data_IF_432818292771
#
_entry.id   IF_432818292771
#
_cell.length_a   1.000
_cell.length_b   1.000
_cell.length_c   1.000
_cell.angle_alpha   90.00
_cell.angle_beta   90.00
_cell.angle_gamma   90.00
#
_symmetry.space_group_name_H-M   'P 1'
#
loop_
_entity.id
_entity.type
_entity.pdbx_description
1 polymer ?
#
# COMPACT_ATOMS: atom_id res chain seq x y z
N UNK A 1 7.55 17.21 8.65
CA UNK A 1 8.41 16.43 9.35
C UNK A 1 9.28 15.36 8.45
N UNK A 2 10.48 15.29 7.86
CA UNK A 2 11.03 14.95 6.91
C UNK A 2 11.17 13.20 7.62
N UNK A 3 10.53 11.98 7.04
CA UNK A 3 10.98 11.06 7.79
C UNK A 3 13.04 10.56 7.73
N UNK A 4 13.37 10.70 8.60
CA UNK A 4 14.58 10.74 8.81
C UNK A 4 15.20 9.41 9.01
N UNK A 5 16.07 8.84 8.62
CA UNK A 5 17.13 7.72 8.72
C UNK A 5 16.86 6.38 9.67
N UNK A 6 16.10 7.13 10.90
CA UNK A 6 16.12 6.37 12.47
C UNK A 6 14.56 6.02 12.12
N UNK A 7 13.62 6.14 11.15
CA UNK A 7 12.12 5.58 11.34
C UNK A 7 12.16 4.21 10.91
N UNK A 8 11.49 3.30 11.70
CA UNK A 8 11.19 1.92 11.36
C UNK A 8 10.07 1.46 10.95
N UNK A 9 10.41 0.40 10.06
CA UNK A 9 8.95 -0.20 9.02
C UNK A 9 9.02 -1.18 9.60
N UNK A 10 8.05 -1.90 10.52
CA UNK A 10 7.94 -3.30 10.50
C UNK A 10 6.76 -3.58 9.72
N UNK A 11 7.03 -4.94 9.24
CA UNK A 11 5.97 -6.65 8.53
C UNK A 11 5.63 -7.44 9.36
N UNK A 12 4.32 -7.24 8.77
CA UNK A 12 3.50 -8.75 9.45
C UNK A 12 3.12 -9.72 8.87
N UNK A 13 3.47 -10.40 8.79
CA UNK A 13 2.72 -11.80 7.58
C UNK A 13 2.65 -13.19 8.27
N UNK A 14 0.69 -13.62 8.04
CA UNK A 14 0.62 -14.38 9.07
C UNK A 14 0.72 -15.56 7.26
N UNK A 15 1.71 -16.75 7.68
CA UNK A 15 1.49 -17.16 6.20
C UNK A 15 1.21 -18.85 5.97
N UNK A 16 1.01 -19.39 6.93
CA UNK A 16 0.23 -20.73 6.88
C UNK A 16 -1.14 -21.21 6.85
N UNK A 17 -0.90 -21.09 5.32
CA UNK A 17 -2.52 -21.38 5.02
C UNK A 17 -2.29 -23.57 4.67
N UNK A 18 -2.17 -24.08 5.64
CA UNK A 18 -2.18 -25.44 5.81
C UNK A 18 -3.30 -25.84 5.85
N UNK A 19 -4.51 -26.29 4.89
CA UNK A 19 -5.81 -26.92 4.94
C UNK A 19 -7.17 -25.96 4.44
N UNK A 20 -7.35 -25.78 3.20
CA UNK A 20 -8.69 -25.53 2.73
C UNK A 20 -8.63 -25.96 1.84
N UNK A 21 -9.17 -26.88 1.16
CA UNK A 21 -9.10 -27.73 0.20
C UNK A 21 -9.55 -27.20 -0.95
N UNK A 22 -10.58 -25.97 -1.01
CA UNK A 22 -11.06 -25.48 -1.92
C UNK A 22 -10.50 -23.58 -2.20
N UNK A 23 -8.94 -23.50 -1.94
CA UNK A 23 -8.94 -22.26 -1.98
C UNK A 23 -7.42 -22.61 -2.40
N UNK A 24 -6.99 -22.57 -3.83
CA UNK A 24 -5.45 -22.97 -4.28
C UNK A 24 -5.26 -24.55 -4.29
N UNK A 25 -4.28 -24.71 -6.05
CA UNK A 25 -3.71 -25.85 -6.00
C UNK A 25 -2.31 -26.29 -5.26
N UNK A 26 -2.43 -27.05 -4.70
CA UNK A 26 -1.19 -27.37 -4.02
C UNK A 26 0.61 -26.82 -4.54
N UNK A 27 0.82 -26.10 -4.16
CA UNK A 27 2.13 -25.70 -4.77
C UNK A 27 2.51 -24.92 -4.16
N UNK A 28 3.85 -25.48 -2.51
CA UNK A 28 4.85 -24.80 -2.18
C UNK A 28 4.95 -23.96 -0.99
N UNK A 29 4.12 -24.57 -0.07
CA UNK A 29 4.16 -23.90 1.37
C UNK A 29 5.09 -23.27 2.32
N UNK A 30 6.31 -23.22 2.30
CA UNK A 30 7.59 -22.54 2.90
C UNK A 30 8.60 -22.09 2.25
N UNK A 31 8.96 -22.40 0.99
CA UNK A 31 10.42 -21.47 0.04
C UNK A 31 9.58 -20.00 -0.79
N UNK A 32 8.52 -19.54 -0.28
CA UNK A 32 7.55 -18.93 -1.05
C UNK A 32 7.73 -17.76 -0.47
N UNK A 33 7.88 -17.96 1.30
CA UNK A 33 7.82 -16.66 2.13
C UNK A 33 8.79 -15.84 2.26
N UNK A 34 10.04 -16.28 2.08
CA UNK A 34 11.56 -15.49 2.31
C UNK A 34 11.58 -14.69 0.94
N UNK A 35 11.29 -15.07 -0.11
CA UNK A 35 11.53 -14.75 -1.44
C UNK A 35 10.52 -13.22 -1.45
N UNK A 36 9.04 -13.41 -1.18
CA UNK A 36 7.97 -12.52 -1.35
C UNK A 36 8.32 -11.44 -0.48
N UNK A 37 8.93 -11.54 1.52
CA UNK A 37 9.42 -10.71 2.03
C UNK A 37 10.47 -9.88 1.31
N UNK A 38 11.49 -10.48 0.75
CA UNK A 38 12.63 -9.46 0.31
C UNK A 38 11.99 -8.84 -1.02
N UNK A 39 10.98 -9.22 -1.44
CA UNK A 39 10.54 -8.54 -2.80
C UNK A 39 9.58 -7.21 -2.27
N UNK A 40 9.21 -7.30 -1.17
CA UNK A 40 8.21 -6.31 -0.41
C UNK A 40 9.50 -5.35 0.69
N UNK A 41 10.06 -5.97 1.21
CA UNK A 41 11.40 -4.95 1.56
C UNK A 41 11.76 -4.00 0.70
N UNK A 42 12.46 -4.90 -0.42
CA UNK A 42 12.80 -3.58 -1.85
C UNK A 42 11.68 -2.87 -2.54
N UNK A 43 9.92 -3.23 -2.26
CA UNK A 43 9.51 -2.38 -2.84
C UNK A 43 9.44 -1.09 -1.75
N UNK A 44 9.49 -1.81 -0.96
CA UNK A 44 9.38 -0.28 0.41
C UNK A 44 10.69 0.73 0.44
N UNK A 45 12.28 -0.06 0.42
CA UNK A 45 13.14 0.74 0.30
C UNK A 45 13.08 1.32 -0.87
N UNK A 46 12.37 1.38 -2.12
CA UNK A 46 12.72 2.35 -3.23
C UNK A 46 11.91 3.49 -2.67
N UNK A 47 10.57 3.69 -1.70
CA UNK A 47 10.25 4.74 -1.72
C UNK A 47 11.02 5.79 -0.39
N UNK A 48 11.82 4.59 0.41
CA UNK A 48 12.45 5.27 1.55
C UNK A 48 13.79 4.47 1.92
N UNK A 49 14.87 4.56 1.15
CA UNK A 49 15.79 4.00 1.19
C UNK A 49 16.45 3.76 2.35
N UNK A 50 16.16 5.18 2.85
CA UNK A 50 17.41 5.42 4.62
C UNK A 50 16.29 4.81 5.84
N UNK A 51 15.52 4.65 5.74
CA UNK A 51 14.54 3.81 6.84
C UNK A 51 15.04 2.07 6.99
N UNK A 52 15.16 2.09 8.16
CA UNK A 52 15.19 0.80 8.95
C UNK A 52 14.38 -0.46 8.79
N UNK A 53 14.61 -1.19 8.41
CA UNK A 53 13.59 -2.41 7.62
C UNK A 53 13.55 -3.62 8.78
N UNK A 54 12.36 -4.01 9.20
CA UNK A 54 12.67 -4.66 10.17
C UNK A 54 10.61 -5.83 9.84
N UNK A 55 11.07 -7.50 10.20
CA UNK A 55 10.07 -8.06 9.40
C UNK A 55 10.05 -9.20 10.68
N UNK A 56 8.49 -9.60 10.48
CA UNK A 56 8.43 -11.08 11.80
C UNK A 56 7.48 -11.79 10.34
N UNK A 57 7.51 -13.15 10.47
CA UNK A 57 6.88 -14.20 9.73
C UNK A 57 6.41 -15.05 10.72
N UNK A 58 5.06 -15.07 10.76
CA UNK A 58 3.73 -16.11 11.30
C UNK A 58 4.45 -16.20 12.96
N UNK A 59 4.23 -14.46 13.05
CA UNK A 59 4.75 -13.84 14.68
C UNK A 59 3.88 -14.28 15.56
N UNK A 60 4.11 -14.42 17.18
CA UNK A 60 3.47 -14.36 17.99
C UNK A 60 3.48 -13.21 18.39
N UNK A 61 2.54 -12.96 19.62
CA UNK A 61 2.19 -11.85 20.41
C UNK A 61 3.33 -11.27 20.90
N UNK A 62 3.94 -11.89 21.25
CA UNK A 62 5.75 -11.45 22.24
C UNK A 62 6.54 -11.25 21.13
N UNK A 63 6.82 -11.70 20.25
CA UNK A 63 7.15 -10.98 18.80
C UNK A 63 6.66 -10.05 18.65
N UNK A 64 5.70 -9.74 18.07
CA UNK A 64 5.02 -8.45 17.70
C UNK A 64 5.56 -7.38 18.86
N UNK A 65 5.10 -7.36 19.73
CA UNK A 65 5.53 -6.71 21.27
C UNK A 65 6.74 -6.53 21.11
N UNK A 66 7.45 -7.50 20.66
CA UNK A 66 9.38 -6.70 21.46
C UNK A 66 9.49 -6.25 20.27
N UNK A 67 9.07 -5.90 18.49
CA UNK A 67 8.91 -5.35 16.98
C UNK A 67 8.80 -4.36 17.45
N UNK A 68 7.43 -4.03 17.82
CA UNK A 68 6.95 -2.50 17.77
C UNK A 68 7.75 -1.81 19.10
N UNK A 69 7.93 -2.42 20.38
CA UNK A 69 8.49 -1.51 21.31
C UNK A 69 9.69 -1.30 20.63
N UNK A 70 10.98 -1.83 20.47
CA UNK A 70 11.79 -2.01 19.48
C UNK A 70 12.04 -1.13 18.67
N UNK A 71 10.73 -1.10 17.34
CA UNK A 71 10.91 0.24 16.79
C UNK A 71 10.68 1.31 17.27
N UNK A 72 9.66 1.17 17.37
CA UNK A 72 9.34 2.63 18.58
C UNK A 72 10.56 3.39 19.13
N UNK A 73 11.56 2.39 20.21
CA UNK A 73 12.52 3.28 20.81
C UNK A 73 13.49 3.54 20.01
N UNK A 74 14.18 3.23 18.49
CA UNK A 74 14.94 3.44 17.58
C UNK A 74 14.20 5.19 17.24
N UNK A 75 12.51 4.67 16.60
CA UNK A 75 12.11 5.93 15.80
C UNK A 75 12.59 7.48 16.94
N UNK A 76 11.85 7.07 17.84
CA UNK A 76 11.74 7.81 18.99
C UNK A 76 10.73 8.97 18.60
N UNK A 77 11.01 10.34 18.22
CA UNK A 77 9.87 10.59 17.55
C UNK A 77 9.96 11.02 16.08
N UNK A 78 10.25 9.95 15.94
CA UNK A 78 9.96 9.82 13.94
C UNK A 78 8.65 9.03 13.89
N UNK A 79 8.34 8.95 12.65
CA UNK A 79 7.10 7.74 12.02
C UNK A 79 7.76 6.46 12.01
N UNK A 80 6.49 5.56 12.54
CA UNK A 80 7.09 4.06 12.60
C UNK A 80 6.02 3.94 11.61
N UNK A 81 6.25 2.65 10.37
CA UNK A 81 5.68 2.40 9.66
C UNK A 81 5.19 0.82 10.13
N UNK A 82 4.18 0.51 9.94
CA UNK A 82 3.51 -0.73 10.83
C UNK A 82 2.84 -1.47 9.85
N UNK A 83 3.07 -2.55 9.05
CA UNK A 83 2.46 -3.07 7.76
C UNK A 83 1.96 -4.80 8.56
N UNK A 84 0.84 -4.42 8.60
CA UNK A 84 0.04 -6.15 8.54
C UNK A 84 -0.76 -6.69 7.26
N UNK A 85 -0.37 -7.80 6.63
CA UNK A 85 -1.03 -8.65 5.96
C UNK A 85 -1.71 -9.46 6.96
N UNK A 86 -2.69 -9.68 6.57
CA UNK A 86 -3.21 -11.03 7.59
C UNK A 86 -4.28 -11.86 6.71
N UNK A 87 -3.62 -12.79 5.16
CA UNK A 87 -4.49 -13.65 4.51
C UNK A 87 -4.56 -14.50 5.04
N UNK A 88 -3.63 -15.37 5.70
CA UNK A 88 -3.36 -16.73 6.37
C UNK A 88 -4.04 -16.57 7.52
N UNK A 89 -4.92 -16.19 8.24
CA UNK A 89 -5.42 -15.88 9.28
C UNK A 89 -6.90 -15.55 9.11
N UNK A 90 -7.60 -15.98 10.48
CA UNK A 90 -9.04 -15.27 10.28
C UNK A 90 -8.98 -13.76 10.03
N UNK A 91 -10.66 -13.70 10.02
CA UNK A 91 -10.76 -11.73 9.45
C UNK A 91 -10.54 -10.82 11.35
N UNK A 92 -10.46 -10.06 10.99
CA UNK A 92 -10.22 -8.81 12.43
C UNK A 92 -12.10 -9.07 12.87
N UNK A 93 -11.70 -9.50 14.08
CA UNK A 93 -13.02 -8.71 15.24
C UNK A 93 -13.63 -7.81 15.44
N UNK A 94 -14.94 -7.66 15.79
CA UNK A 94 -15.69 -6.44 16.07
C UNK A 94 -15.37 -6.04 17.03
N UNK A 95 -14.05 -7.06 18.18
CA UNK A 95 -13.95 -6.22 19.39
C UNK A 95 -12.18 -5.35 19.39
N UNK A 96 -12.26 -5.27 17.77
CA UNK A 96 -10.89 -4.71 17.74
C UNK A 96 -9.49 -5.69 17.84
N UNK A 97 -9.59 -6.44 17.23
CA UNK A 97 -8.78 -7.57 17.17
C UNK A 97 -8.23 -8.11 16.00
N UNK A 98 -7.10 -8.31 15.38
CA UNK A 98 -6.28 -8.91 14.60
C UNK A 98 -5.55 -10.26 15.39
N UNK A 99 -5.16 -11.38 14.22
CA UNK A 99 -4.87 -12.62 14.34
C UNK A 99 -3.44 -12.55 14.08
N UNK A 100 -2.69 -13.46 14.72
CA UNK A 100 -1.04 -13.96 14.98
C UNK A 100 -1.17 -15.59 15.21
N UNK A 101 0.02 -15.85 15.08
CA UNK A 101 0.18 -16.82 15.66
C UNK A 101 0.67 -17.92 17.10
N UNK A 102 0.43 -18.60 17.63
CA UNK A 102 1.07 -18.89 19.35
C UNK A 102 2.56 -19.91 18.12
N UNK A 103 3.32 -20.24 19.34
CA UNK A 103 4.29 -21.09 18.52
C UNK A 103 4.70 -21.90 18.19
N UNK A 104 3.71 -22.95 18.52
CA UNK A 104 3.37 -23.75 17.74
C UNK A 104 3.03 -23.86 16.11
N UNK A 105 2.02 -22.78 15.74
CA UNK A 105 1.18 -22.77 15.08
C UNK A 105 0.18 -24.11 14.69
N UNK A 106 -0.56 -24.02 15.94
CA UNK A 106 -1.80 -24.39 15.73
C UNK A 106 -2.90 -23.99 16.21
N UNK A 107 -2.92 -22.73 16.69
CA UNK A 107 -3.77 -21.59 16.88
C UNK A 107 -3.36 -20.60 16.62
N UNK A 108 -4.50 -19.49 15.87
CA UNK A 108 -4.96 -18.08 15.72
C UNK A 108 -5.00 -17.53 17.17
N UNK A 109 -4.04 -16.64 17.61
CA UNK A 109 -4.25 -15.72 19.20
C UNK A 109 -4.64 -14.59 18.50
N UNK A 110 -5.77 -14.17 19.11
CA UNK A 110 -6.26 -12.58 18.79
C UNK A 110 -5.28 -11.65 19.50
N UNK A 111 -4.73 -10.77 18.84
CA UNK A 111 -4.05 -9.17 19.63
C UNK A 111 -4.37 -8.03 18.66
N UNK A 112 -5.49 -7.55 20.24
CA UNK A 112 -5.85 -6.21 20.94
C UNK A 112 -5.27 -5.48 19.79
N UNK A 113 -5.75 -4.46 18.87
CA UNK A 113 -5.32 -3.08 18.34
C UNK A 113 -4.93 -2.08 19.60
N UNK A 114 -5.68 -2.04 20.64
CA UNK A 114 -5.64 -1.25 21.81
C UNK A 114 -4.05 -1.10 22.09
N UNK A 115 -3.44 -2.87 22.30
CA UNK A 115 -2.35 -3.13 22.73
C UNK A 115 -1.16 -2.32 21.31
N UNK A 116 -1.15 -2.73 20.39
CA UNK A 116 -0.46 -2.61 18.96
C UNK A 116 -0.52 -0.92 19.23
N UNK A 117 -1.27 0.09 18.98
CA UNK A 117 -1.73 1.16 19.75
C UNK A 117 -0.55 2.07 20.87
N UNK A 118 -0.95 1.26 21.92
CA UNK A 118 0.07 1.28 23.20
C UNK A 118 1.49 0.98 23.26
N UNK A 119 2.09 0.25 21.88
CA UNK A 119 3.45 -0.28 21.42
C UNK A 119 3.76 0.64 20.81
N UNK A 120 3.18 1.07 19.87
CA UNK A 120 4.19 2.46 18.50
C UNK A 120 3.74 3.17 18.84
N UNK A 121 2.47 3.64 19.20
CA UNK A 121 2.40 4.97 20.04
C UNK A 121 2.52 6.04 18.42
N UNK A 122 1.92 7.62 18.69
CA UNK A 122 2.26 8.36 17.54
C UNK A 122 3.78 8.90 17.74
N UNK A 123 4.09 9.73 16.67
CA UNK A 123 3.57 9.10 14.96
C UNK A 123 3.73 8.43 14.79
N UNK A 124 2.68 7.34 13.83
CA UNK A 124 2.63 6.24 13.28
C UNK A 124 1.81 6.26 12.61
N UNK A 125 1.99 5.23 11.23
CA UNK A 125 1.24 4.77 9.71
C UNK A 125 0.96 3.14 9.78
N UNK A 126 0.07 2.86 9.97
CA UNK A 126 -0.72 1.49 9.70
C UNK A 126 -1.33 1.26 8.41
N UNK A 127 -0.72 -0.18 7.76
CA UNK A 127 -1.00 -0.58 6.26
C UNK A 127 -1.44 -1.73 6.89
N UNK A 128 -3.37 -2.31 6.48
CA UNK A 128 -3.77 -3.74 6.66
C UNK A 128 -4.32 -4.37 5.55
N UNK A 129 -3.33 -4.80 4.77
CA UNK A 129 -3.87 -5.83 3.75
C UNK A 129 -4.23 -7.14 4.29
N UNK A 130 -6.00 -6.89 4.88
CA UNK A 130 -6.66 -8.18 5.20
C UNK A 130 -8.25 -8.21 4.63
N UNK A 131 -8.76 -9.03 4.97
CA UNK A 131 -10.23 -8.94 4.27
C UNK A 131 -11.39 -8.19 5.85
N UNK A 132 -12.11 -7.36 5.85
CA UNK A 132 -12.64 -6.68 6.66
C UNK A 132 -11.53 -5.94 7.72
N UNK A 133 -10.31 -5.22 6.84
CA UNK A 133 -9.76 -4.42 7.23
C UNK A 133 -10.56 -3.28 8.04
N UNK A 134 -11.52 -2.20 7.31
CA UNK A 134 -12.31 -1.40 8.59
C UNK A 134 -12.67 -1.64 9.56
N UNK A 135 -12.96 -3.57 10.10
CA UNK A 135 -12.84 -3.41 11.56
C UNK A 135 -11.53 -2.75 12.58
N UNK A 136 -10.73 -3.37 11.88
CA UNK A 136 -9.75 -2.68 12.77
C UNK A 136 -9.48 -0.83 12.95
N UNK A 137 -10.01 -0.16 11.41
CA UNK A 137 -9.50 1.03 11.81
C UNK A 137 -11.01 1.85 12.34
N UNK A 138 -11.85 1.00 12.46
CA UNK A 138 -13.15 1.04 13.34
C UNK A 138 -12.32 0.93 14.82
N UNK A 139 -12.46 0.27 15.29
CA UNK A 139 -11.56 0.09 16.63
C UNK A 139 -10.79 1.12 17.33
N UNK A 140 -10.05 1.26 16.12
CA UNK A 140 -8.40 2.51 16.23
C UNK A 140 -9.44 3.60 16.32
N UNK A 141 -10.72 4.23 15.92
CA UNK A 141 -11.39 5.61 15.65
C UNK A 141 -11.79 5.71 17.24
N UNK A 142 -12.49 4.44 17.58
CA UNK A 142 -13.90 4.51 18.50
C UNK A 142 -12.64 4.58 20.33
N UNK A 143 -11.44 4.38 19.88
CA UNK A 143 -10.07 4.16 21.28
C UNK A 143 -9.73 5.77 21.35
N UNK A 144 -9.39 6.53 20.06
CA UNK A 144 -8.81 7.90 20.10
C UNK A 144 -9.86 8.98 20.36
N UNK A 145 -11.34 8.30 20.10
CA UNK A 145 -12.54 9.90 20.83
C UNK A 145 -12.66 9.27 21.95
N UNK A 146 -12.57 8.28 22.90
CA UNK A 146 -12.49 8.23 23.87
C UNK A 146 -11.31 8.61 24.56
N UNK A 147 -10.25 8.21 24.54
CA UNK A 147 -8.95 9.02 24.85
C UNK A 147 -8.59 10.47 25.17
N UNK A 148 -9.62 10.99 23.69
CA UNK A 148 -9.93 12.96 24.03
C UNK A 148 -10.79 13.09 24.70
N UNK A 149 -11.51 12.44 24.72
CA UNK A 149 -12.82 12.69 25.97
C UNK A 149 -12.20 13.09 27.38
N UNK A 150 -11.16 12.27 27.66
CA UNK A 150 -10.56 12.39 29.09
C UNK A 150 -9.10 13.16 29.25
N UNK A 151 -8.69 13.79 28.35
CA UNK A 151 -7.74 15.10 28.53
C UNK A 151 -7.72 16.51 27.81
N UNK A 152 -8.31 17.03 27.98
CA UNK A 152 -8.48 18.68 27.64
C UNK A 152 -7.30 19.29 27.09
N UNK A 153 -6.87 18.86 25.73
CA UNK A 153 -5.38 19.35 25.20
C UNK A 153 -5.66 18.01 23.35
N UNK A 154 -6.78 17.99 22.91
CA UNK A 154 -6.89 16.99 21.75
C UNK A 154 -5.29 17.46 21.08
N UNK A 155 -4.38 16.62 20.88
CA UNK A 155 -3.26 16.50 20.42
C UNK A 155 -3.77 15.35 18.78
N UNK A 156 -4.47 15.77 18.07
CA UNK A 156 -4.81 14.95 17.05
C UNK A 156 -3.64 13.83 16.87
N UNK A 157 -4.01 13.01 17.55
CA UNK A 157 -2.93 11.79 17.45
C UNK A 157 -2.42 11.39 16.04
N UNK A 158 -1.55 11.43 15.97
CA UNK A 158 -0.72 11.59 14.45
C UNK A 158 -0.53 10.24 13.73
N UNK A 159 -1.54 9.34 14.04
CA UNK A 159 -2.05 7.91 13.66
C UNK A 159 -2.70 8.33 12.04
N UNK A 160 -2.40 7.69 11.37
CA UNK A 160 -1.93 7.08 9.86
C UNK A 160 -2.88 5.81 9.76
N UNK A 161 -3.90 5.31 9.26
CA UNK A 161 -4.68 4.14 8.99
C UNK A 161 -4.44 3.69 7.34
N UNK A 162 -4.20 2.56 6.73
CA UNK A 162 -4.45 2.65 5.60
C UNK A 162 -5.00 0.99 5.61
N UNK A 163 -6.30 1.02 5.27
CA UNK A 163 -6.63 -0.77 5.33
C UNK A 163 -7.37 -0.88 4.00
N UNK A 164 -7.08 -2.40 3.42
CA UNK A 164 -7.57 -2.67 1.93
C UNK A 164 -9.44 -2.72 1.72
N UNK A 165 -9.76 -2.66 2.67
CA UNK A 165 -11.26 -2.91 2.46
C UNK A 165 -12.42 -2.77 3.97
N UNK A 166 -13.36 -1.71 3.68
CA UNK A 166 -14.30 -1.89 4.34
C UNK A 166 -15.14 -2.83 5.53
N UNK A 167 -15.73 -2.40 6.88
CA UNK A 167 -15.73 -3.49 7.89
C UNK A 167 -16.43 -5.01 7.27
N UNK A 168 -16.87 -4.84 6.82
CA UNK A 168 -17.85 -5.98 6.02
C UNK A 168 -17.17 -6.41 4.59
N UNK A 169 -16.09 -6.17 4.01
CA UNK A 169 -15.37 -6.05 2.61
C UNK A 169 -14.89 -7.33 2.77
N UNK A 170 -15.09 -8.48 1.60
CA UNK A 170 -13.91 -9.17 1.21
C UNK A 170 -12.95 -9.03 0.19
N UNK A 171 -11.31 -9.42 0.10
CA UNK A 171 -10.22 -8.30 -0.59
C UNK A 171 -11.27 -9.39 -2.12
N UNK A 172 -10.72 -8.77 -3.16
CA UNK A 172 -11.03 -9.61 -4.18
C UNK A 172 -10.08 -11.03 -4.51
N UNK A 173 -10.92 -11.80 -5.23
CA UNK A 173 -10.41 -13.64 -5.05
C UNK A 173 -10.73 -13.85 -7.00
N UNK A 174 -10.78 -12.90 -7.79
CA UNK A 174 -10.55 -13.26 -9.24
C UNK A 174 -9.07 -13.00 -9.29
N UNK A 175 -8.94 -14.49 -10.00
CA UNK A 175 -7.53 -14.54 -10.73
C UNK A 175 -6.40 -13.59 -11.50
N UNK A 176 -7.38 -12.67 -11.83
CA UNK A 176 -6.81 -11.68 -12.59
C UNK A 176 -6.36 -10.59 -11.33
N UNK A 177 -6.21 -10.66 -10.22
CA UNK A 177 -5.74 -9.80 -9.34
C UNK A 177 -4.78 -10.75 -8.29
N UNK A 178 -3.67 -10.20 -7.73
CA UNK A 178 -2.65 -10.79 -7.03
C UNK A 178 -3.63 -11.32 -5.64
N UNK A 179 -3.22 -11.84 -4.81
CA UNK A 179 -3.59 -12.15 -3.20
C UNK A 179 -3.53 -10.97 -2.82
N UNK A 180 -2.01 -9.66 -2.88
CA UNK A 180 -1.75 -8.62 -2.27
C UNK A 180 -2.22 -7.56 -2.84
N UNK A 181 -3.40 -7.99 -3.75
CA UNK A 181 -3.63 -6.72 -4.77
C UNK A 181 -3.25 -5.17 -3.76
N UNK A 182 -4.25 -5.02 -2.76
CA UNK A 182 -3.86 -3.46 -1.68
C UNK A 182 -2.43 -3.31 -1.40
N UNK A 183 -1.32 -4.68 -1.13
CA UNK A 183 -0.02 -4.06 -0.98
C UNK A 183 0.39 -3.91 -2.14
N UNK A 184 0.12 -4.52 -3.22
CA UNK A 184 0.92 -4.16 -4.52
C UNK A 184 0.09 -2.79 -5.37
N UNK A 185 -0.65 -2.40 -5.12
CA UNK A 185 -1.31 -1.48 -5.33
C UNK A 185 -0.76 -0.08 -4.79
N UNK A 186 -0.05 -0.39 -3.36
CA UNK A 186 0.61 0.70 -2.53
C UNK A 186 2.10 0.40 -2.78
N UNK A 187 2.55 0.01 -3.21
CA UNK A 187 4.45 -0.73 -3.32
C UNK A 187 4.91 -0.74 -4.58
N UNK A 188 3.98 -1.25 -5.47
CA UNK A 188 4.31 -0.92 -6.79
C UNK A 188 2.60 -1.49 -7.99
N UNK A 189 2.38 0.46 -8.15
CA UNK A 189 1.17 0.80 -8.28
C UNK A 189 1.30 0.97 -10.24
N UNK A 190 2.71 1.32 -10.54
CA UNK A 190 2.99 0.94 -12.32
C UNK A 190 2.12 -0.32 -12.80
N UNK A 191 3.07 -1.47 -11.87
CA UNK A 191 3.09 -2.55 -12.15
C UNK A 191 1.88 -3.45 -12.28
N UNK A 192 0.79 -2.97 -11.29
CA UNK A 192 -0.54 -3.32 -10.72
C UNK A 192 -1.71 -2.91 -11.94
N UNK A 193 -1.07 -1.13 -12.40
CA UNK A 193 -1.93 -0.96 -13.45
C UNK A 193 -1.52 -1.47 -14.69
N UNK A 194 -0.68 -1.95 -15.38
CA UNK A 194 -0.22 -2.60 -16.33
C UNK A 194 -0.92 -3.86 -16.68
N UNK A 195 -0.68 -4.63 -15.09
CA UNK A 195 -1.58 -5.75 -15.01
C UNK A 195 -3.07 -6.12 -15.24
N UNK A 196 -3.69 -4.80 -15.07
CA UNK A 196 -5.13 -5.05 -15.19
C UNK A 196 -5.86 -3.98 -16.49
N UNK A 197 -4.52 -3.16 -17.23
CA UNK A 197 -4.72 -2.38 -18.04
C UNK A 197 -5.46 -3.04 -19.61
N UNK A 198 -6.51 -2.47 -20.71
CA UNK A 198 -7.17 -2.85 -21.50
C UNK A 198 -6.05 -3.71 -22.80
N UNK A 199 -4.71 -3.48 -21.95
CA UNK A 199 -3.70 -3.78 -23.27
C UNK A 199 -3.30 -4.86 -22.86
N UNK A 200 -3.62 -5.48 -21.64
CA UNK A 200 -3.27 -7.05 -21.31
C UNK A 200 -3.43 -8.41 -22.15
N UNK A 201 -4.20 -8.46 -22.96
CA UNK A 201 -4.45 -9.60 -23.61
C UNK A 201 -3.50 -9.18 -25.02
N UNK A 202 -2.83 -8.19 -24.81
CA UNK A 202 -1.49 -7.29 -26.36
C UNK A 202 -0.28 -7.53 -25.99
N UNK A 203 -0.36 -7.17 -24.68
CA UNK A 203 1.00 -7.18 -23.33
C UNK A 203 1.56 -8.21 -23.33
N UNK A 204 2.38 -8.87 -23.40
CA UNK A 204 2.64 -10.35 -22.27
C UNK A 204 3.34 -9.49 -21.41
N UNK A 205 2.87 -9.99 -20.51
CA UNK A 205 3.05 -9.94 -19.10
C UNK A 205 4.22 -9.94 -18.59
N UNK A 206 5.54 -11.03 -19.49
CA UNK A 206 6.91 -10.75 -19.41
C UNK A 206 7.51 -9.80 -20.03
N UNK A 207 6.75 -8.85 -20.71
CA UNK A 207 7.53 -7.71 -21.25
C UNK A 207 7.32 -6.62 -20.47
N UNK A 208 5.99 -6.98 -19.40
CA UNK A 208 6.05 -5.82 -18.38
C UNK A 208 7.29 -5.77 -17.42
N UNK A 209 7.62 -7.26 -16.88
CA UNK A 209 8.86 -7.94 -16.11
C UNK A 209 10.24 -7.22 -16.43
N UNK A 210 10.44 -6.88 -18.33
CA UNK A 210 11.40 -7.06 -18.42
C UNK A 210 11.73 -5.20 -19.09
N UNK A 211 10.89 -4.56 -18.32
CA UNK A 211 10.87 -3.12 -18.50
C UNK A 211 11.77 -2.72 -17.68
N UNK A 212 13.22 -1.65 -17.95
CA UNK A 212 14.47 -1.48 -17.18
C UNK A 212 13.77 -0.39 -16.38
N UNK A 213 14.43 -1.11 -14.84
CA UNK A 213 14.19 -0.44 -13.42
C UNK A 213 14.71 0.89 -13.25
N UNK A 214 14.59 1.89 -14.32
CA UNK A 214 14.76 3.34 -14.07
C UNK A 214 13.78 4.25 -14.07
N UNK A 215 13.08 4.14 -13.29
CA UNK A 215 12.15 5.15 -12.53
C UNK A 215 12.30 6.44 -12.18
N UNK A 216 13.26 6.82 -12.28
CA UNK A 216 13.92 8.13 -12.05
C UNK A 216 14.53 8.94 -13.49
N UNK A 217 14.45 8.07 -14.14
CA UNK A 217 14.92 8.53 -15.72
C UNK A 217 13.54 8.84 -16.74
N UNK A 218 13.14 9.89 -16.62
CA UNK A 218 12.14 10.88 -17.28
C UNK A 218 12.17 10.20 -19.00
N UNK A 219 13.28 10.21 -19.56
CA UNK A 219 13.20 9.38 -20.61
C UNK A 219 12.88 8.35 -21.10
N UNK A 220 13.08 7.67 -20.05
CA UNK A 220 12.41 6.03 -20.17
C UNK A 220 11.44 5.96 -20.34
N UNK A 221 10.40 4.90 -20.73
CA UNK A 221 9.19 4.32 -20.18
C UNK A 221 8.74 4.28 -18.74
N UNK A 222 9.29 3.64 -18.21
CA UNK A 222 8.78 3.72 -16.58
C UNK A 222 9.32 4.57 -16.11
N UNK A 223 10.04 5.88 -16.47
CA UNK A 223 10.48 6.90 -15.54
C UNK A 223 9.43 8.26 -16.18
N UNK A 224 8.55 7.89 -17.63
CA UNK A 224 7.77 8.80 -18.29
C UNK A 224 6.47 8.41 -17.42
N UNK A 225 6.10 7.30 -17.43
CA UNK A 225 4.97 6.52 -17.02
C UNK A 225 4.70 7.14 -15.08
N UNK A 226 5.82 6.55 -14.48
CA UNK A 226 6.17 7.37 -12.96
C UNK A 226 5.25 8.37 -12.95
N UNK A 227 6.71 9.48 -14.05
CA UNK A 227 5.95 11.22 -13.92
C UNK A 227 4.73 11.69 -14.31
N UNK A 228 4.09 10.86 -14.88
CA UNK A 228 2.97 11.22 -15.50
C UNK A 228 1.87 10.69 -14.31
N UNK A 229 2.05 9.39 -13.88
CA UNK A 229 1.58 8.87 -12.74
C UNK A 229 1.00 9.90 -11.51
N UNK A 230 2.79 10.00 -11.08
CA UNK A 230 2.95 11.40 -9.95
C UNK A 230 1.70 12.08 -10.56
N UNK A 231 2.04 13.22 -11.47
CA UNK A 231 1.35 14.20 -11.84
C UNK A 231 -0.23 14.10 -11.62
N UNK A 232 -0.44 12.98 -12.20
CA UNK A 232 -2.03 12.97 -12.09
C UNK A 232 -2.78 12.67 -10.58
N UNK A 233 -1.76 11.94 -10.15
CA UNK A 233 -2.15 11.55 -8.47
C UNK A 233 -2.30 12.99 -7.57
N UNK A 234 -0.88 13.92 -7.71
CA UNK A 234 -1.08 15.19 -7.30
C UNK A 234 -2.20 16.24 -7.40
N UNK A 235 -2.42 15.80 -8.62
CA UNK A 235 -3.74 16.72 -9.01
C UNK A 235 -4.61 16.37 -8.96
N UNK A 236 -5.14 15.10 -9.06
CA UNK A 236 -6.51 14.69 -8.49
C UNK A 236 -6.33 14.83 -6.60
N UNK A 237 -5.48 14.89 -6.36
CA UNK A 237 -4.88 14.74 -4.64
C UNK A 237 -5.28 16.73 -4.13
N UNK A 238 -5.01 17.55 -4.80
CA UNK A 238 -4.92 19.01 -4.74
C UNK A 238 -6.26 19.33 -5.24
N UNK A 239 -7.04 18.81 -6.41
CA UNK A 239 -8.46 19.71 -6.24
C UNK A 239 -9.51 18.56 -5.71
N UNK A 240 -9.17 17.60 -4.86
CA UNK A 240 -10.50 16.73 -4.06
C UNK A 240 -9.85 17.61 -2.54
N UNK A 241 -8.72 17.39 -2.27
CA UNK A 241 -8.85 17.23 -0.78
C UNK A 241 -8.61 18.73 0.38
N UNK A 242 -9.38 19.11 0.91
CA UNK A 242 -9.31 20.32 1.97
C UNK A 242 -7.64 20.44 2.04
N UNK A 243 -6.90 22.22 2.42
CA UNK A 243 -5.92 21.95 2.05
C UNK A 243 -5.51 21.93 3.24
N UNK A 244 -5.37 21.45 4.38
CA UNK A 244 -4.59 21.21 5.37
C UNK A 244 -4.55 19.74 5.41
N UNK A 245 -5.61 18.84 5.10
CA UNK A 245 -5.62 17.56 4.86
C UNK A 245 -4.43 16.79 3.32
N UNK A 246 -4.22 18.07 2.34
CA UNK A 246 -3.16 17.77 1.76
C UNK A 246 -2.00 18.22 1.87
N UNK A 247 -1.63 18.95 2.37
CA UNK A 247 -0.22 19.34 3.40
C UNK A 247 0.12 18.26 4.17
N UNK A 248 -1.20 17.64 5.37
CA UNK A 248 -0.09 16.92 5.92
C UNK A 248 -0.52 15.55 5.61
N UNK A 249 -0.87 15.01 4.35
CA UNK A 249 -0.68 13.98 3.68
C UNK A 249 0.33 13.80 2.57
N UNK A 250 0.36 14.54 1.17
CA UNK A 250 1.12 14.58 0.81
C UNK A 250 2.61 15.66 0.55
N UNK A 251 2.67 16.47 1.65
CA UNK A 251 3.86 17.47 1.68
C UNK A 251 4.63 17.74 3.01
N UNK A 252 4.21 17.08 3.72
CA UNK A 252 4.99 16.36 5.10
C UNK A 252 6.10 15.40 5.02
N UNK A 253 5.45 14.41 4.55
CA UNK A 253 6.07 13.20 5.15
C UNK A 253 6.07 12.30 3.71
N UNK A 254 7.90 12.20 3.14
CA UNK A 254 7.65 11.57 1.45
C UNK A 254 7.11 10.36 1.44
N UNK A 255 7.47 9.57 2.66
CA UNK A 255 6.57 7.93 2.35
C UNK A 255 5.08 8.03 2.73
N UNK A 256 4.70 9.47 3.42
CA UNK A 256 3.23 9.46 3.62
C UNK A 256 2.65 9.55 2.29
N UNK A 257 3.55 10.82 1.58
CA UNK A 257 3.27 11.44 0.43
C UNK A 257 2.83 10.43 -0.36
N UNK A 258 4.23 8.86 -0.41
CA UNK A 258 3.70 8.27 -1.63
C UNK A 258 3.13 7.22 -1.57
N UNK A 259 2.42 7.03 -0.34
CA UNK A 259 1.25 5.92 0.00
C UNK A 259 0.40 6.53 0.00
N UNK A 260 0.08 7.71 -0.03
CA UNK A 260 -1.45 8.12 -0.20
C UNK A 260 -1.35 8.43 -1.83
N UNK A 261 -0.60 8.80 -2.76
CA UNK A 261 -0.37 8.90 -3.86
C UNK A 261 -0.81 7.97 -4.98
N UNK A 262 -0.66 6.42 -3.93
CA UNK A 262 -0.19 5.23 -4.34
C UNK A 262 -1.84 4.91 -4.00
N UNK A 263 -2.35 5.01 -2.81
CA UNK A 263 -3.60 4.80 -2.16
C UNK A 263 -4.56 5.62 -3.08
N UNK A 264 -4.44 6.56 -4.19
CA UNK A 264 -5.98 7.22 -4.93
C UNK A 264 -6.13 6.05 -6.13
N UNK A 265 -4.47 5.36 -6.66
CA UNK A 265 -4.93 4.12 -7.40
C UNK A 265 -4.84 3.18 -7.09
N UNK A 266 -5.01 2.58 -5.72
CA UNK A 266 -5.43 1.81 -5.08
C UNK A 266 -7.06 1.90 -4.89
N UNK A 267 -7.70 3.17 -5.09
CA UNK A 267 -9.11 3.06 -4.06
C UNK A 267 -10.09 3.09 -6.06
N UNK A 268 -9.42 2.92 -7.03
CA UNK A 268 -9.37 3.07 -8.77
C UNK A 268 -9.59 1.73 -8.82
N UNK A 269 -8.09 1.02 -8.81
CA UNK A 269 -8.13 -0.71 -8.89
C UNK A 269 -9.23 -1.31 -8.01
N UNK A 270 -9.22 -1.29 -7.15
CA UNK A 270 -10.14 -2.05 -5.88
C UNK A 270 -11.41 -2.11 -5.89
N UNK A 271 -12.22 -0.56 -6.31
CA UNK A 271 -13.33 -0.45 -6.57
C UNK A 271 -13.87 -1.61 -7.74
N UNK A 272 -13.24 -1.08 -8.91
CA UNK A 272 -13.53 -2.17 -10.05
C UNK A 272 -13.90 -3.68 -9.73
N UNK A 273 -12.83 -4.10 -9.05
CA UNK A 273 -12.67 -5.43 -8.22
C UNK A 273 -13.84 -5.58 -6.97
N UNK A 274 -15.07 -4.44 -6.95
CA UNK A 274 -16.24 -4.39 -5.65
C UNK A 274 -15.54 -5.07 -4.52
N UNK A 275 -13.80 -3.90 -4.14
CA UNK A 275 -13.80 -3.80 -2.87
C UNK A 275 -13.26 -2.21 -2.77
N UNK A 276 -13.85 -1.76 -1.57
CA UNK A 276 -13.60 0.02 -1.20
C UNK A 276 -12.48 -0.18 -0.06
N UNK A 277 -11.36 0.28 -0.27
CA UNK A 277 -9.97 0.73 0.83
C UNK A 277 -10.56 1.52 1.64
N UNK A 278 -10.03 2.20 2.41
CA UNK A 278 -10.32 3.24 3.86
C UNK A 278 -9.43 3.61 4.38
N UNK A 279 -9.58 5.07 4.45
CA UNK A 279 -7.74 5.82 5.27
C UNK A 279 -8.40 6.27 6.34
N UNK A 280 -7.58 6.43 7.16
CA UNK A 280 -7.76 7.58 8.32
C UNK A 280 -6.33 8.67 8.49
N UNK A 281 -6.46 9.72 7.96
CA UNK A 281 -7.88 10.38 8.08
C UNK A 281 -8.81 10.24 6.82
N UNK A 282 -10.17 10.37 6.85
CA UNK A 282 -10.62 9.70 5.78
C UNK A 282 -10.84 10.93 4.27
N UNK A 283 -10.31 10.32 3.30
CA UNK A 283 -10.49 10.96 1.85
C UNK A 283 -11.72 11.01 1.60
N UNK A 284 -12.56 12.17 0.75
CA UNK A 284 -13.45 12.37 0.01
C UNK A 284 -12.87 11.18 -1.38
N UNK A 285 -14.14 10.90 -2.10
CA UNK A 285 -13.72 9.81 -2.77
C UNK A 285 -12.85 10.22 -4.36
N UNK A 286 -12.01 9.33 -4.79
CA UNK A 286 -10.92 10.42 -6.13
C UNK A 286 -11.79 9.23 -7.21
N UNK A 287 -11.59 8.00 -7.18
CA UNK A 287 -12.16 7.06 -8.35
C UNK A 287 -12.70 7.64 -9.28
N UNK A 288 -13.64 8.72 -9.75
CA UNK A 288 -14.53 9.40 -10.53
C UNK A 288 -13.76 10.79 -10.93
N UNK A 289 -12.83 10.75 -10.64
CA UNK A 289 -12.20 12.13 -10.93
C UNK A 289 -11.49 11.73 -12.61
N UNK A 290 -11.87 12.88 -13.55
CA UNK A 290 -11.38 12.76 -14.89
C UNK A 290 -10.16 12.36 -15.48
N UNK A 291 -8.73 13.18 -14.36
CA UNK A 291 -7.43 12.62 -14.30
C UNK A 291 -7.33 11.18 -14.79
N UNK A 292 -8.27 10.38 -14.00
CA UNK A 292 -8.37 9.06 -14.66
C UNK A 292 -7.78 8.79 -15.94
N UNK A 293 -8.51 9.59 -16.73
CA UNK A 293 -8.72 9.06 -18.36
C UNK A 293 -7.73 10.01 -18.94
N UNK A 294 -7.00 10.74 -18.25
CA UNK A 294 -5.85 10.86 -18.55
C UNK A 294 -4.82 10.74 -18.51
N UNK A 295 -4.81 9.62 -17.24
CA UNK A 295 -4.03 8.63 -16.90
C UNK A 295 -3.94 7.04 -18.27
N UNK A 296 -5.05 6.68 -18.27
CA UNK A 296 -5.47 5.45 -18.59
C UNK A 296 -5.38 6.01 -20.31
N UNK A 297 -5.39 7.24 -20.52
CA UNK A 297 -4.93 7.10 -22.70
C UNK A 297 -3.34 7.49 -22.23
N UNK A 298 -2.51 8.08 -21.78
CA UNK A 298 -0.97 8.17 -21.40
C UNK A 298 -0.64 6.96 -21.41
N UNK A 299 -0.96 6.79 -20.45
CA UNK A 299 -0.25 4.83 -19.87
C UNK A 299 -0.27 4.07 -20.91
N UNK A 300 -2.08 3.69 -21.64
CA UNK A 300 -1.40 3.08 -22.64
C UNK A 300 -0.89 3.80 -23.94
N UNK A 301 -0.64 4.93 -24.28
CA UNK A 301 0.40 5.39 -25.50
C UNK A 301 1.58 5.01 -24.80
N UNK A 302 1.93 4.91 -23.94
CA UNK A 302 3.43 4.30 -23.40
C UNK A 302 3.52 3.17 -23.45
N UNK A 303 2.50 2.29 -23.08
CA UNK A 303 2.76 0.83 -23.28
C UNK A 303 2.48 0.29 -24.63
N UNK A 304 1.82 1.10 -25.68
CA UNK A 304 2.30 0.70 -26.89
C UNK A 304 3.51 0.47 -27.42
N UNK A 305 4.58 1.55 -27.28
CA UNK A 305 5.57 1.20 -27.54
C UNK A 305 6.53 0.44 -26.95
N UNK A 306 5.99 -0.81 -25.92
CA UNK A 306 6.56 -1.84 -25.27
C UNK A 306 7.18 -2.53 -25.99
N UNK A 307 6.66 -3.14 -27.06
CA UNK A 307 7.11 -4.28 -27.75
C UNK A 307 8.48 -3.73 -28.68
N UNK A 308 8.53 -2.87 -29.27
CA UNK A 308 9.30 -2.02 -30.07
C UNK A 308 10.44 -1.79 -29.42
N UNK A 309 10.30 -0.94 -28.39
CA UNK A 309 11.76 -0.82 -27.58
C UNK A 309 12.36 -2.02 -26.68
N UNK A 310 11.90 -3.40 -26.74
CA UNK A 310 12.31 -4.41 -26.46
C UNK A 310 12.61 -5.31 -27.49
N UNK A 311 12.41 -5.15 -28.76
CA UNK A 311 12.31 -6.26 -29.74
C UNK A 311 13.92 -5.55 -30.73
N UNK A 312 13.58 -4.21 -30.59
CA UNK A 312 14.49 -3.07 -31.36
C UNK A 312 15.57 -2.24 -30.78
N UNK A 313 16.31 -2.49 -30.15
CA UNK A 313 17.53 -1.77 -29.40
C UNK A 313 17.97 -0.49 -30.10
N UNK A 314 17.60 0.12 -30.97
CA UNK A 314 17.80 1.22 -31.59
C UNK A 314 16.88 2.27 -31.37
N UNK A 315 15.36 1.71 -31.26
CA UNK A 315 14.76 2.37 -30.97
C UNK A 315 14.37 3.52 -30.15
N UNK A 316 14.26 4.53 -30.02
CA UNK A 316 14.34 5.75 -29.03
C UNK A 316 12.83 5.87 -28.60
N UNK A 317 12.59 5.72 -26.92
CA UNK A 317 11.26 6.45 -27.02
C UNK A 317 10.79 7.37 -27.14
N UNK A 318 9.74 7.45 -27.55
CA UNK A 318 8.56 8.45 -28.06
C UNK A 318 7.88 9.18 -26.88
N UNK A 319 8.34 10.16 -25.80
CA UNK A 319 7.76 11.10 -25.11
C UNK A 319 6.22 11.60 -25.03
N UNK A 320 5.34 10.93 -24.34
CA UNK A 320 4.12 10.99 -23.94
C UNK A 320 3.89 12.77 -24.12
N UNK A 321 2.55 12.87 -25.07
CA UNK A 321 2.35 14.61 -25.24
C UNK A 321 1.55 15.08 -23.75
N UNK A 322 1.02 14.65 -22.84
CA UNK A 322 0.74 14.69 -21.55
C UNK A 322 0.79 16.09 -21.18
N UNK A 323 2.42 16.36 -20.69
CA UNK A 323 2.46 17.47 -20.29
C UNK A 323 1.90 18.72 -21.04
N UNK A 324 2.22 17.94 -22.80
CA UNK A 324 1.75 19.51 -23.57
C UNK A 324 0.59 19.66 -23.57
N UNK A 325 -0.27 18.53 -23.42
CA UNK A 325 -2.05 18.86 -23.71
C UNK A 325 -2.01 19.81 -21.58
N UNK A 326 -1.49 19.05 -21.20
CA UNK A 326 -2.06 19.53 -19.80
C UNK A 326 -1.44 21.31 -19.51
N UNK A 327 -0.74 21.30 -20.16
CA UNK A 327 -0.02 22.85 -20.36
C UNK A 327 -0.89 24.24 -20.92
N UNK A 328 -1.73 22.84 -22.11
CA UNK A 328 -2.46 23.96 -23.39
C UNK A 328 -3.79 23.73 -22.68
N UNK A 329 -4.30 23.06 -21.45
CA UNK A 329 -5.81 23.42 -21.04
C UNK A 329 -5.51 24.30 -19.34
N UNK A 330 -3.99 24.70 -19.05
CA UNK A 330 -4.10 25.78 -17.75
C UNK A 330 -4.26 27.23 -18.59
#
# INVERSE_FOLDING_TARGET
MQWNANADCIKLIPSKVSHCPNFFPVVLSNWFTAGWFEALLAQYERWQPRARYKHQLDPTVEEVKKLCLGCRKNAKSERVLFHYNGHGVPKPTANGEIWVFNKSYTQYIPLPVSDLDSWLRTPSIYVFDCSAAGMIVKAFIERQDWSSSRSAGSSIKDCILLAACGAHGTLPQSAEFPADVFTSCLTTPINMFCGISLLRDTIDQFLIDRIPDRQNDRKTLLGELNWIFTAVNYTIAWNVLPHDLFQRLFRQDLLVASLFRNFLLTEWIMRSANCSPISYPVLPSTHQHHMWDAWDMAAEICLSQLSSLIEEPNVEFQPSLFFTEQLTAF
#
